data_IF_134241154571
#
_entry.id   IF_134241154571
#
_cell.length_a   1.000
_cell.length_b   1.000
_cell.length_c   1.000
_cell.angle_alpha   90.00
_cell.angle_beta   90.00
_cell.angle_gamma   90.00
#
_symmetry.space_group_name_H-M   'P 1'
#
loop_
_entity.id
_entity.type
_entity.pdbx_description
1 polymer ?
#
# COMPACT_ATOMS: atom_id res chain seq x y z
N UNK A 1 5.52 9.24 12.23
CA UNK A 1 5.38 9.07 10.92
C UNK A 1 5.55 10.05 9.91
N UNK A 2 6.81 9.89 9.27
CA UNK A 2 6.65 10.91 7.78
C UNK A 2 6.37 10.78 6.50
N UNK A 3 5.77 11.50 5.77
CA UNK A 3 5.54 11.13 4.33
C UNK A 3 6.48 11.38 3.23
N UNK A 4 8.04 10.13 2.76
CA UNK A 4 8.67 10.65 1.96
C UNK A 4 8.33 11.31 0.64
N UNK A 5 7.45 10.36 0.25
CA UNK A 5 7.03 10.62 -1.31
C UNK A 5 5.68 10.17 -1.71
N UNK A 6 5.37 10.93 -2.17
CA UNK A 6 3.45 10.78 -3.13
C UNK A 6 3.45 10.42 -4.67
N UNK A 7 2.64 9.91 -4.66
CA UNK A 7 2.59 9.78 -6.52
C UNK A 7 0.97 9.17 -6.47
N UNK A 8 0.28 9.07 -7.52
CA UNK A 8 -1.20 8.70 -8.60
C UNK A 8 -0.69 7.67 -9.52
N UNK A 9 -1.04 6.45 -9.10
CA UNK A 9 -1.48 5.44 -9.77
C UNK A 9 -2.47 5.91 -11.10
N UNK A 10 -1.35 5.26 -12.50
CA UNK A 10 -2.43 5.61 -13.61
C UNK A 10 -4.33 5.30 -13.24
N UNK A 11 -4.68 4.78 -12.65
CA UNK A 11 -5.81 3.45 -12.28
C UNK A 11 -6.28 4.97 -10.97
N UNK A 12 -5.60 6.54 -10.85
CA UNK A 12 -5.95 7.36 -10.01
C UNK A 12 -6.33 6.95 -8.19
N UNK A 13 -5.19 5.59 -8.19
CA UNK A 13 -4.82 5.22 -6.81
C UNK A 13 -3.96 6.34 -6.29
N UNK A 14 -3.99 6.88 -4.83
CA UNK A 14 -2.90 7.80 -4.60
C UNK A 14 -2.14 6.69 -3.64
N UNK A 15 -0.67 6.95 -3.98
CA UNK A 15 0.32 5.82 -3.11
C UNK A 15 1.33 6.81 -2.53
N UNK A 16 1.85 5.93 -1.10
CA UNK A 16 3.02 7.06 -0.88
C UNK A 16 4.05 6.31 -0.35
N UNK A 17 5.11 6.29 -0.05
CA UNK A 17 6.26 6.01 0.72
C UNK A 17 5.76 6.67 2.60
N UNK A 18 5.99 5.88 3.52
CA UNK A 18 6.12 6.41 4.83
C UNK A 18 7.58 6.01 5.52
N UNK A 19 8.07 6.69 6.62
CA UNK A 19 8.78 6.32 7.17
C UNK A 19 8.17 6.20 8.51
N UNK A 20 9.01 5.41 9.17
CA UNK A 20 8.07 4.78 10.63
C UNK A 20 9.26 4.31 11.52
N UNK A 21 10.55 4.44 11.03
CA UNK A 21 11.60 4.09 11.99
C UNK A 21 11.89 5.13 13.12
N UNK A 22 11.22 6.59 12.84
CA UNK A 22 11.41 7.54 14.03
C UNK A 22 10.58 7.07 15.20
N UNK A 23 9.14 6.44 15.25
CA UNK A 23 8.68 5.96 16.00
C UNK A 23 9.05 4.34 16.49
N UNK A 24 9.30 3.52 15.52
CA UNK A 24 9.29 2.09 15.81
C UNK A 24 10.97 1.92 14.94
N UNK A 25 11.55 1.87 15.97
CA UNK A 25 13.05 1.60 15.64
C UNK A 25 13.67 0.08 14.98
N UNK A 26 12.38 -0.67 14.72
CA UNK A 26 12.78 -2.58 14.20
C UNK A 26 11.97 -2.23 13.02
N UNK A 27 11.68 -1.28 12.22
CA UNK A 27 11.21 -0.89 11.10
C UNK A 27 12.50 -0.19 9.82
N UNK A 28 12.65 -1.07 9.26
CA UNK A 28 13.60 -0.33 8.03
C UNK A 28 13.28 0.96 7.13
N UNK A 29 14.42 2.00 7.11
CA UNK A 29 14.16 3.21 6.86
C UNK A 29 13.36 3.36 5.29
N UNK A 30 12.27 3.80 5.38
CA UNK A 30 11.66 4.45 4.46
C UNK A 30 10.97 3.00 3.33
N UNK A 31 10.57 1.98 4.62
CA UNK A 31 10.21 0.17 3.71
C UNK A 31 8.87 0.70 3.52
N UNK A 32 7.87 1.07 4.01
CA UNK A 32 6.78 1.52 3.58
C UNK A 32 6.28 1.72 2.89
N UNK A 33 5.39 0.97 1.80
CA UNK A 33 4.42 1.86 0.33
C UNK A 33 3.14 1.45 1.08
N UNK A 34 2.44 2.91 0.98
CA UNK A 34 1.13 3.01 1.23
C UNK A 34 0.29 3.11 0.29
N UNK A 35 -1.30 2.28 0.28
CA UNK A 35 -2.22 2.54 -1.13
C UNK A 35 -3.87 2.92 -0.69
N UNK A 36 -4.44 4.08 -1.45
CA UNK A 36 -5.50 4.53 -1.63
C UNK A 36 -6.60 4.27 -2.55
N UNK A 37 -6.45 3.04 -2.63
CA UNK A 37 -7.67 2.43 -3.70
C UNK A 37 -8.99 2.39 -3.14
N UNK A 38 -10.05 3.20 -3.79
CA UNK A 38 -11.20 2.31 -4.00
C UNK A 38 -11.27 0.59 -3.55
N UNK A 39 -12.14 0.42 -2.19
CA UNK A 39 -11.65 -0.95 -2.14
C UNK A 39 -12.86 -1.25 -2.90
N UNK A 40 -12.34 -2.85 -3.46
CA UNK A 40 -13.83 -3.74 -3.84
C UNK A 40 -14.77 -4.29 -3.42
N UNK A 41 -14.25 -4.72 -2.13
CA UNK A 41 -14.90 -5.85 -0.99
C UNK A 41 -15.09 -5.13 0.12
N UNK A 42 -16.11 -5.38 0.84
CA UNK A 42 -16.51 -4.77 2.22
C UNK A 42 -15.92 -6.32 3.18
N UNK A 43 -15.69 -5.52 4.14
CA UNK A 43 -14.99 -6.97 5.13
C UNK A 43 -15.63 -6.46 7.07
N UNK A 44 -15.86 -7.22 7.60
CA UNK A 44 -16.73 -7.07 9.24
C UNK A 44 -15.96 -6.32 9.76
N UNK A 45 -16.74 -4.95 10.18
CA UNK A 45 -15.73 -4.31 11.43
C UNK A 45 -16.05 -2.86 11.02
N UNK A 46 -16.25 -2.02 12.37
CA UNK A 46 -16.59 -0.54 12.23
C UNK A 46 -15.27 0.27 11.35
N UNK A 47 -13.93 -0.44 11.19
CA UNK A 47 -13.03 -0.04 10.85
C UNK A 47 -12.36 -0.69 9.42
N UNK A 48 -13.69 -1.79 9.20
CA UNK A 48 -13.11 -3.02 8.04
C UNK A 48 -13.36 -1.91 6.46
N UNK A 49 -12.33 -2.43 5.40
CA UNK A 49 -13.07 -2.03 4.34
C UNK A 49 -14.27 -1.92 3.93
N UNK A 50 -14.55 -0.92 3.41
CA UNK A 50 -16.10 -0.86 2.62
C UNK A 50 -16.05 -1.11 1.28
N UNK A 51 -16.95 -1.94 0.24
CA UNK A 51 -16.65 -1.81 -1.08
C UNK A 51 -16.94 -0.36 -1.63
N UNK A 52 -16.22 0.17 -2.17
CA UNK A 52 -16.13 1.65 -3.17
C UNK A 52 -15.73 2.53 -1.91
N UNK A 53 -15.48 2.75 -1.44
CA UNK A 53 -14.69 3.45 -0.12
C UNK A 53 -13.56 3.05 -0.19
N UNK A 54 -12.69 4.62 -0.36
CA UNK A 54 -11.01 4.75 -0.24
C UNK A 54 -10.89 4.08 1.35
N UNK A 55 -9.98 3.50 1.02
CA UNK A 55 -9.05 2.53 2.30
C UNK A 55 -7.65 2.48 2.70
N UNK A 56 -6.87 2.35 3.20
CA UNK A 56 -5.18 2.78 3.11
C UNK A 56 -4.83 1.32 3.68
N UNK A 57 -4.11 0.72 2.37
CA UNK A 57 -3.61 -0.85 2.45
C UNK A 57 -1.83 0.14 2.62
N UNK A 58 -1.59 -1.22 3.25
CA UNK A 58 -0.40 -1.41 4.03
C UNK A 58 0.61 -2.41 3.04
N UNK A 59 2.21 -1.85 2.90
CA UNK A 59 2.91 -2.81 1.66
C UNK A 59 3.76 -2.68 2.94
N UNK A 60 4.62 -3.37 3.41
CA UNK A 60 6.00 -4.01 4.01
C UNK A 60 7.02 -4.33 3.42
N UNK A 61 8.19 -3.41 2.97
CA UNK A 61 9.28 -4.18 2.19
C UNK A 61 10.38 -4.43 3.23
N UNK A 62 11.62 -4.92 2.86
CA UNK A 62 12.56 -5.12 3.22
C UNK A 62 13.97 -3.76 3.66
N UNK A 63 13.31 -3.02 2.21
CA UNK A 63 14.23 -1.86 2.39
C UNK A 63 13.51 -0.66 1.88
N UNK A 64 13.94 0.41 1.69
CA UNK A 64 13.96 1.77 1.06
C UNK A 64 14.18 1.60 -0.51
N UNK A 65 14.96 0.77 -1.13
CA UNK A 65 15.25 0.53 -2.16
C UNK A 65 14.01 -0.44 -2.93
N UNK A 66 13.53 -1.59 -2.07
CA UNK A 66 12.67 -2.01 -2.69
C UNK A 66 11.22 -1.80 -2.76
N UNK A 67 10.93 -0.79 -1.59
CA UNK A 67 9.73 0.23 -1.64
C UNK A 67 9.79 0.77 -2.66
N UNK A 68 10.82 2.13 -3.07
CA UNK A 68 10.69 2.81 -4.31
C UNK A 68 10.94 1.98 -5.73
N UNK A 69 11.54 1.04 -5.13
CA UNK A 69 11.07 0.29 -7.01
C UNK A 69 9.70 -0.25 -6.91
N UNK A 70 9.25 -0.89 -6.36
CA UNK A 70 7.68 -1.30 -6.04
C UNK A 70 7.10 0.36 -6.17
N UNK A 71 6.70 1.60 -5.94
CA UNK A 71 6.47 2.66 -6.01
C UNK A 71 6.76 2.96 -7.70
N UNK A 72 7.58 2.86 -8.11
CA UNK A 72 8.31 3.28 -9.39
C UNK A 72 7.06 2.65 -10.06
N UNK A 73 7.41 1.41 -9.63
CA UNK A 73 6.84 0.37 -11.14
C UNK A 73 4.95 0.76 -10.83
N UNK A 74 4.77 1.41 -10.11
CA UNK A 74 3.05 1.82 -9.98
C UNK A 74 2.82 2.85 -10.45
N UNK A 75 3.74 3.70 -10.35
CA UNK A 75 3.75 5.12 -10.85
C UNK A 75 3.51 4.84 -12.65
N UNK A 76 4.74 4.28 -12.65
CA UNK A 76 4.39 3.96 -14.42
C UNK A 76 3.05 2.59 -15.20
N UNK A 77 2.87 2.34 -14.35
CA UNK A 77 1.74 1.34 -14.74
C UNK A 77 2.06 -0.48 -14.91
N UNK A 78 3.27 -0.59 -14.65
CA UNK A 78 4.33 -1.51 -14.95
C UNK A 78 3.80 -2.65 -14.31
N UNK A 79 2.88 -2.27 -12.68
CA UNK A 79 2.36 -3.34 -11.30
C UNK A 79 1.35 -2.63 -11.26
N UNK A 80 0.52 -3.38 -10.55
CA UNK A 80 -0.41 -3.22 -10.06
C UNK A 80 -0.25 -3.46 -7.77
N UNK A 81 -1.40 -3.42 -7.39
CA UNK A 81 -1.30 -3.50 -5.88
C UNK A 81 -1.07 -4.87 -5.74
N UNK A 82 -1.75 -5.80 -6.64
CA UNK A 82 -1.91 -6.96 -5.95
C UNK A 82 -0.23 -8.25 -6.56
N UNK A 83 0.43 -7.16 -6.84
CA UNK A 83 1.88 -8.12 -7.83
C UNK A 83 2.84 -7.92 -6.11
N UNK A 84 2.22 -6.93 -5.12
CA UNK A 84 3.33 -6.67 -3.97
C UNK A 84 2.19 -7.67 -3.23
N UNK A 85 1.52 -8.73 -3.06
CA UNK A 85 0.34 -9.74 -2.03
C UNK A 85 1.07 -10.60 -1.17
N UNK A 86 2.78 -10.31 -1.04
CA UNK A 86 3.63 -11.07 -0.37
C UNK A 86 4.31 -9.86 0.80
N UNK A 87 4.37 -8.56 0.43
CA UNK A 87 4.42 -7.13 1.14
C UNK A 87 3.40 -6.57 1.86
N UNK A 88 2.10 -7.40 1.23
CA UNK A 88 0.80 -6.66 2.00
C UNK A 88 1.00 -7.15 3.87
N UNK A 89 1.06 -6.24 4.02
CA UNK A 89 1.03 -5.84 5.70
C UNK A 89 -0.48 -5.82 6.55
N UNK A 90 -1.29 -5.42 5.83
CA UNK A 90 -2.65 -5.66 5.97
C UNK A 90 -3.56 -6.80 6.89
N UNK A 91 -4.45 -7.13 6.79
CA UNK A 91 -5.29 -8.18 7.48
C UNK A 91 -5.34 -9.01 5.77
N UNK A 92 -4.69 -10.65 5.64
CA UNK A 92 -4.62 -11.30 4.54
C UNK A 92 -5.96 -10.95 3.84
N UNK A 93 -7.23 -11.13 4.54
CA UNK A 93 -8.48 -11.53 4.22
C UNK A 93 -8.68 -10.13 3.17
N UNK A 94 -7.67 -8.90 3.45
CA UNK A 94 -8.33 -7.99 2.27
C UNK A 94 -7.86 -7.47 1.53
N UNK A 95 -6.87 -8.96 0.89
CA UNK A 95 -6.06 -8.74 -0.54
C UNK A 95 -7.25 -9.01 -1.36
N UNK A 96 -8.61 -9.39 -1.19
CA UNK A 96 -9.67 -9.11 -2.42
C UNK A 96 -10.22 -7.72 -2.54
N UNK A 97 -10.03 -6.61 -1.51
CA UNK A 97 -10.15 -5.11 -2.06
C UNK A 97 -9.05 -4.28 -2.85
N UNK A 98 -7.96 -4.96 -3.45
CA UNK A 98 -6.80 -4.66 -4.43
C UNK A 98 -6.90 -5.68 -5.58
N UNK A 99 -7.28 -6.83 -5.51
CA UNK A 99 -7.73 -7.54 -6.75
C UNK A 99 -8.41 -7.37 -8.08
N UNK A 100 -7.95 -6.77 -9.64
CA UNK A 100 -8.35 -6.69 -10.52
C UNK A 100 -8.75 -8.06 -10.76
N UNK A 101 -9.95 -8.60 -11.33
CA UNK A 101 -10.23 -9.81 -12.21
C UNK A 101 -10.01 -9.54 -13.47
#
# INVERSE_FOLDING_TARGET
>A
MKVLEKGVMPNGTHIQIEEWNEDHSFMPYGSMLISYPKSKASHKGSFAPKTDEIYRFEFSFKSEKEAKCAFNDLLAGNKALHNFKENFSSKREYLNCILSY
#
